data_IF_500806197431
#
_entry.id   IF_500806197431
#
_cell.length_a   1.000
_cell.length_b   1.000
_cell.length_c   1.000
_cell.angle_alpha   90.00
_cell.angle_beta   90.00
_cell.angle_gamma   90.00
#
_symmetry.space_group_name_H-M   'P 1'
#
loop_
_entity.id
_entity.type
_entity.pdbx_description
1 polymer ?
#
# COMPACT_ATOMS: atom_id res chain seq x y z
N UNK A 1 3.31 15.53 7.71
CA UNK A 1 3.85 15.38 8.76
C UNK A 1 5.25 15.26 8.41
N UNK A 2 6.28 16.21 8.93
CA UNK A 2 7.33 16.00 8.08
C UNK A 2 8.31 15.34 9.36
N UNK A 3 8.32 15.26 10.49
CA UNK A 3 9.15 14.80 11.17
C UNK A 3 9.57 13.87 11.16
N UNK A 4 8.34 12.60 11.44
CA UNK A 4 7.92 10.94 11.22
C UNK A 4 8.78 10.41 9.68
N UNK A 5 8.69 11.63 8.77
CA UNK A 5 9.62 11.36 7.40
C UNK A 5 10.83 11.27 7.17
N UNK A 6 11.65 12.24 8.54
CA UNK A 6 12.66 12.65 8.24
C UNK A 6 13.79 11.34 9.39
N UNK A 7 13.02 10.77 10.45
CA UNK A 7 13.16 9.66 11.15
C UNK A 7 13.05 8.30 10.42
N UNK A 8 13.21 8.39 8.67
CA UNK A 8 12.84 6.75 8.70
C UNK A 8 11.53 6.17 9.27
N UNK A 9 10.70 6.70 10.13
CA UNK A 9 9.46 6.09 10.60
C UNK A 9 8.32 5.96 10.07
N UNK A 10 8.22 5.43 9.18
CA UNK A 10 7.19 5.21 7.81
C UNK A 10 5.76 4.77 8.88
N UNK A 11 6.12 3.99 9.58
CA UNK A 11 5.05 2.69 10.08
C UNK A 11 4.17 4.39 11.01
N UNK A 12 4.74 4.83 12.12
CA UNK A 12 4.13 6.17 13.18
C UNK A 12 3.69 7.29 11.80
N UNK A 13 4.32 7.31 10.91
CA UNK A 13 3.77 8.23 10.05
C UNK A 13 2.02 7.58 9.25
N UNK A 14 2.19 6.57 9.37
CA UNK A 14 0.52 5.72 8.76
C UNK A 14 -0.07 6.08 10.13
N UNK A 15 0.76 5.53 10.86
CA UNK A 15 -0.42 5.71 12.32
C UNK A 15 -1.24 7.23 12.46
N UNK A 16 -0.38 7.81 12.44
CA UNK A 16 -1.14 9.55 12.59
C UNK A 16 -1.56 10.42 11.67
N UNK A 17 -1.37 9.98 10.00
CA UNK A 17 -2.12 10.60 9.13
C UNK A 17 -3.20 10.08 8.85
N UNK A 18 -3.15 8.55 8.86
CA UNK A 18 -4.50 8.49 8.70
C UNK A 18 -5.76 8.04 9.05
N UNK A 19 -5.75 8.44 11.05
CA UNK A 19 -6.63 9.26 11.04
C UNK A 19 -6.87 10.39 11.30
N UNK A 20 -6.05 11.44 11.15
CA UNK A 20 -6.07 13.11 10.89
C UNK A 20 -6.52 13.13 9.40
N UNK A 21 -6.73 12.24 8.39
CA UNK A 21 -7.13 12.29 7.05
C UNK A 21 -8.73 12.17 7.19
N UNK A 22 -8.99 10.85 7.99
CA UNK A 22 -10.65 10.67 8.76
C UNK A 22 -11.05 11.63 8.72
N UNK A 23 -10.45 12.25 10.20
CA UNK A 23 -11.54 13.20 10.55
C UNK A 23 -11.21 14.48 9.41
N UNK A 24 -10.51 14.94 8.79
CA UNK A 24 -10.35 16.34 8.12
C UNK A 24 -11.63 16.39 6.77
N UNK A 25 -11.60 15.06 6.08
CA UNK A 25 -11.71 14.93 5.08
C UNK A 25 -12.43 13.49 4.72
N UNK A 26 -13.75 13.08 5.52
CA UNK A 26 -14.66 11.72 5.69
C UNK A 26 -15.03 11.66 4.57
N UNK A 27 -15.56 12.39 3.61
CA UNK A 27 -16.22 11.73 2.28
C UNK A 27 -15.09 11.04 1.63
N UNK A 28 -13.84 12.17 1.45
CA UNK A 28 -12.80 11.77 0.41
C UNK A 28 -12.07 10.49 1.29
N UNK A 29 -12.16 9.86 2.18
CA UNK A 29 -11.90 8.60 2.79
C UNK A 29 -12.89 7.61 2.73
N UNK A 30 -13.71 7.85 2.61
CA UNK A 30 -14.55 6.60 2.70
C UNK A 30 -14.91 6.26 1.25
N UNK A 31 -14.82 7.43 0.11
CA UNK A 31 -14.41 6.90 -1.23
C UNK A 31 -13.40 6.25 -1.42
N UNK A 32 -12.08 7.11 -1.01
CA UNK A 32 -11.07 6.17 -1.50
C UNK A 32 -10.87 5.05 -0.92
N UNK A 33 -11.51 4.72 0.50
CA UNK A 33 -11.55 3.46 1.35
C UNK A 33 -12.33 2.39 0.06
N UNK A 34 -13.25 2.73 -0.19
CA UNK A 34 -14.06 1.87 -1.24
C UNK A 34 -13.18 1.33 -2.16
N UNK A 35 -12.75 2.35 -3.26
CA UNK A 35 -12.45 1.83 -4.24
C UNK A 35 -11.04 1.11 -4.05
N UNK A 36 -10.13 1.73 -2.99
CA UNK A 36 -8.88 0.65 -2.73
C UNK A 36 -9.26 -0.41 -1.85
N UNK A 37 -10.25 -0.91 -1.48
CA UNK A 37 -10.90 -2.01 -1.09
C UNK A 37 -10.79 -2.99 -2.35
N UNK A 38 -12.14 -2.52 -3.48
CA UNK A 38 -12.05 -3.51 -4.76
C UNK A 38 -11.06 -3.97 -4.87
N UNK A 39 -9.85 -2.70 -5.71
CA UNK A 39 -8.55 -2.77 -6.08
C UNK A 39 -7.37 -4.14 -5.72
N UNK A 40 -7.37 -3.80 -4.07
CA UNK A 40 -7.20 -4.82 -3.05
C UNK A 40 -7.69 -6.03 -3.62
N UNK A 41 -8.91 -6.35 -3.64
CA UNK A 41 -9.54 -7.79 -3.64
C UNK A 41 -8.85 -8.24 -4.77
N UNK A 42 -8.77 -7.47 -5.96
CA UNK A 42 -8.46 -7.95 -7.19
C UNK A 42 -7.16 -8.50 -7.15
N UNK A 43 -6.16 -7.66 -6.67
CA UNK A 43 -4.84 -7.83 -6.50
C UNK A 43 -3.68 -8.82 -5.72
N UNK A 44 -4.90 -9.36 -4.45
CA UNK A 44 -4.56 -10.01 -3.62
C UNK A 44 -4.64 -11.80 -3.91
N UNK A 45 -4.73 -12.14 -4.46
CA UNK A 45 -4.38 -13.52 -5.02
C UNK A 45 -3.13 -13.51 -5.68
N UNK A 46 -3.02 -12.41 -6.59
CA UNK A 46 -1.68 -12.63 -7.37
C UNK A 46 -0.75 -12.18 -6.69
N UNK A 47 -0.89 -11.46 -5.04
CA UNK A 47 0.46 -10.79 -4.61
C UNK A 47 0.65 -12.36 -3.34
N UNK A 48 -0.68 -13.12 -3.35
CA UNK A 48 -0.63 -14.38 -2.49
C UNK A 48 0.56 -15.51 -3.12
N UNK A 49 0.09 -14.99 -4.78
CA UNK A 49 0.84 -16.63 -5.45
C UNK A 49 2.37 -16.47 -5.03
N UNK A 50 2.55 -14.36 -5.35
CA UNK A 50 4.03 -13.49 -5.54
C UNK A 50 4.62 -14.54 -4.03
N UNK A 51 4.08 -13.95 -2.98
CA UNK A 51 4.37 -14.41 -1.62
C UNK A 51 4.97 -15.65 -1.66
N UNK A 52 4.09 -16.42 -1.82
CA UNK A 52 4.56 -18.08 -1.56
C UNK A 52 5.34 -18.84 -2.58
N UNK A 53 5.63 -18.39 -4.05
CA UNK A 53 7.23 -18.52 -4.59
C UNK A 53 8.26 -17.91 -4.12
N UNK A 54 8.10 -16.76 -3.26
CA UNK A 54 9.57 -16.09 -2.76
C UNK A 54 9.36 -17.21 -1.71
N UNK A 55 8.62 -17.30 -0.42
CA UNK A 55 8.81 -18.20 0.67
C UNK A 55 10.06 -19.48 0.01
N UNK A 56 9.33 -20.27 -0.95
CA UNK A 56 9.53 -21.72 -1.44
C UNK A 56 10.35 -21.58 -2.03
N UNK A 57 11.22 -20.04 -2.37
CA UNK A 57 12.67 -20.11 -3.21
C UNK A 57 13.42 -19.62 -2.07
N UNK A 58 13.42 -18.67 -1.02
CA UNK A 58 14.30 -18.60 0.21
C UNK A 58 14.20 -19.98 0.67
N UNK A 59 13.18 -21.09 0.87
CA UNK A 59 13.63 -22.03 1.72
C UNK A 59 14.23 -22.80 1.10
N UNK A 60 14.27 -22.91 -0.01
CA UNK A 60 15.15 -23.74 -0.94
C UNK A 60 17.11 -23.21 -0.88
N UNK A 61 17.01 -22.32 -0.84
CA UNK A 61 18.19 -21.45 -0.13
C UNK A 61 18.63 -21.77 0.66
N UNK A 62 17.74 -21.89 1.82
CA UNK A 62 18.09 -22.27 3.42
C UNK A 62 18.17 -21.41 4.05
N UNK A 63 17.60 -20.20 3.48
CA UNK A 63 17.09 -18.63 4.46
C UNK A 63 15.83 -18.80 4.87
N UNK A 64 15.86 -18.49 6.24
CA UNK A 64 14.07 -18.32 7.08
C UNK A 64 14.46 -17.01 6.62
N UNK A 65 12.73 -17.01 5.80
CA UNK A 65 12.43 -15.77 5.40
C UNK A 65 10.91 -15.51 5.88
N UNK A 66 10.35 -14.28 6.26
CA UNK A 66 9.02 -14.21 6.29
C UNK A 66 8.71 -13.16 5.50
N UNK A 67 7.57 -13.65 4.45
CA UNK A 67 7.49 -12.67 3.23
C UNK A 67 5.89 -11.91 3.72
N UNK A 68 5.48 -10.74 4.16
CA UNK A 68 4.32 -10.04 4.51
C UNK A 68 3.53 -9.14 3.41
N UNK A 69 2.69 -9.55 3.11
CA UNK A 69 1.76 -8.31 1.87
C UNK A 69 1.98 -6.63 2.97
N UNK A 70 2.19 -6.06 2.59
CA UNK A 70 2.03 -4.54 3.07
C UNK A 70 1.12 -3.21 2.22
N UNK A 71 0.18 -3.25 2.79
CA UNK A 71 -0.87 -2.09 2.23
C UNK A 71 -0.77 -0.77 2.57
N UNK A 72 -0.75 0.00 1.74
CA UNK A 72 -0.11 1.42 1.40
C UNK A 72 -1.33 1.86 2.62
N UNK A 73 -0.95 3.07 3.55
CA UNK A 73 -2.18 3.92 3.73
C UNK A 73 -2.54 4.80 2.92
N UNK A 74 -3.84 4.33 3.39
CA UNK A 74 -5.08 5.72 2.72
C UNK A 74 -4.61 6.98 2.47
N UNK A 75 -3.83 7.65 3.56
CA UNK A 75 -3.57 9.08 3.17
C UNK A 75 -2.30 9.21 1.99
N UNK A 76 -1.64 7.98 1.99
CA UNK A 76 -0.28 8.08 1.32
C UNK A 76 -0.95 8.12 -0.16
N UNK A 77 -1.60 6.97 -0.59
CA UNK A 77 -2.40 6.92 -1.57
C UNK A 77 -3.71 8.17 -2.14
N UNK A 78 -4.10 8.88 -1.34
CA UNK A 78 -4.47 10.25 -1.70
C UNK A 78 -3.96 10.92 -1.97
N UNK A 79 -2.28 10.98 -1.36
CA UNK A 79 -1.31 12.24 -1.98
C UNK A 79 -0.68 11.31 -3.44
N UNK A 80 -0.77 10.24 -3.40
CA UNK A 80 -0.03 9.79 -4.50
C UNK A 80 -1.05 10.20 -5.86
N UNK A 81 -2.35 9.84 -5.42
CA UNK A 81 -3.17 9.80 -6.71
C UNK A 81 -3.29 11.59 -6.77
N UNK A 82 -2.43 12.35 -6.15
CA UNK A 82 -2.74 13.96 -6.11
C UNK A 82 -1.68 14.40 -6.75
N UNK A 83 -0.49 13.47 -7.22
CA UNK A 83 0.81 13.70 -7.93
C UNK A 83 0.97 12.64 -9.33
N UNK A 84 -0.10 11.82 -9.37
CA UNK A 84 -0.14 11.28 -10.73
C UNK A 84 -0.37 12.25 -12.07
N UNK A 85 0.03 12.56 -12.66
CA UNK A 85 -0.52 13.58 -13.97
C UNK A 85 -2.04 12.74 -14.70
N UNK A 86 -3.14 13.35 -14.37
CA UNK A 86 -4.29 12.79 -15.54
C UNK A 86 -3.98 12.58 -16.83
N UNK A 87 -3.19 11.16 -17.01
CA UNK A 87 -3.79 11.59 -18.54
C UNK A 87 -4.30 9.75 -18.84
N UNK A 88 -5.69 10.68 -19.78
CA UNK A 88 -6.72 9.58 -20.29
C UNK A 88 -7.03 8.64 -19.56
N UNK A 89 -8.38 8.89 -19.55
CA UNK A 89 -9.17 8.02 -18.98
C UNK A 89 -9.76 6.38 -18.40
N UNK A 90 -8.91 6.13 -17.63
CA UNK A 90 -8.76 5.15 -16.76
C UNK A 90 -8.65 5.43 -15.56
N UNK A 91 -9.14 4.64 -14.73
CA UNK A 91 -9.00 4.20 -13.53
C UNK A 91 -7.57 4.82 -12.55
N UNK A 92 -7.18 6.02 -12.04
CA UNK A 92 -5.80 6.11 -11.59
C UNK A 92 -5.06 5.24 -10.38
N UNK A 93 -6.28 4.76 -10.07
CA UNK A 93 -6.10 3.59 -9.05
C UNK A 93 -5.48 2.15 -9.16
N UNK A 94 -6.03 1.74 -10.91
CA UNK A 94 -5.21 0.60 -11.45
C UNK A 94 -3.44 0.96 -12.22
N UNK A 95 -3.29 2.14 -12.45
CA UNK A 95 -2.22 2.35 -12.76
C UNK A 95 -0.79 2.96 -11.56
N UNK A 96 -1.37 2.46 -10.30
CA UNK A 96 -1.00 2.79 -9.21
C UNK A 96 -0.25 0.58 -8.55
N UNK A 97 0.50 0.52 -9.81
CA UNK A 97 1.44 -0.76 -8.95
C UNK A 97 1.61 -1.32 -7.99
N UNK A 98 1.49 -0.41 -7.17
CA UNK A 98 2.74 0.04 -6.09
C UNK A 98 1.48 0.06 -4.55
N UNK A 99 0.52 -0.45 -4.81
CA UNK A 99 -0.86 -0.23 -3.73
C UNK A 99 -0.37 -1.47 -2.84
N UNK A 100 0.24 -2.38 -3.08
CA UNK A 100 0.72 -3.26 -2.46
C UNK A 100 1.93 -3.49 -2.14
N UNK A 101 2.53 -3.71 -1.62
CA UNK A 101 4.22 -3.82 -1.72
C UNK A 101 4.46 -5.09 -0.73
N UNK A 102 5.05 -6.25 -1.45
CA UNK A 102 5.46 -7.15 -0.40
C UNK A 102 6.97 -7.03 0.41
N UNK A 103 7.01 -7.00 1.72
CA UNK A 103 8.05 -6.78 2.84
C UNK A 103 8.36 -8.03 3.39
N UNK A 104 9.87 -8.26 2.77
CA UNK A 104 10.75 -9.64 3.16
C UNK A 104 11.48 -9.09 4.47
N UNK A 105 11.16 -9.81 5.51
CA UNK A 105 12.23 -10.03 6.31
C UNK A 105 12.83 -11.23 6.91
N UNK A 106 14.30 -10.63 6.42
CA UNK A 106 14.78 -11.59 6.59
C UNK A 106 16.06 -11.94 8.29
#
# INVERSE_FOLDING_TARGET
>A
MPLARRMGMMLVQAELENPAFCSLEPEKYQRLAREVEEEIKWRLPYISDVCRTLQEEMKRAGIHAEVHAWQKPLASISRKLEDVPRQSNENPLSQLHDLVSSHILV
#
